data_IF_144612199858
#
_entry.id   IF_144612199858
#
_cell.length_a   1.000
_cell.length_b   1.000
_cell.length_c   1.000
_cell.angle_alpha   90.00
_cell.angle_beta   90.00
_cell.angle_gamma   90.00
#
_symmetry.space_group_name_H-M   'P 1'
#
loop_
_entity.id
_entity.type
_entity.pdbx_description
1 polymer ?
#
# COMPACT_ATOMS: atom_id res chain seq x y z
N UNK A 1 12.87 22.00 6.42
CA UNK A 1 13.58 21.30 6.95
C UNK A 1 13.49 20.01 6.36
N UNK A 2 13.99 18.93 5.71
CA UNK A 2 14.11 17.76 5.17
C UNK A 2 13.99 16.78 6.14
N UNK A 3 13.07 15.69 6.91
CA UNK A 3 13.93 15.15 7.93
C UNK A 3 14.40 13.98 7.29
N UNK A 4 15.57 13.94 7.93
CA UNK A 4 16.44 12.79 7.65
C UNK A 4 16.31 11.39 7.71
N UNK A 5 16.39 10.53 7.11
CA UNK A 5 16.08 8.97 7.28
C UNK A 5 16.65 8.45 8.29
N UNK A 6 15.41 7.42 8.89
CA UNK A 6 16.24 7.05 10.27
C UNK A 6 17.44 6.25 9.92
N UNK A 7 18.41 6.15 11.26
CA UNK A 7 19.65 5.57 11.16
C UNK A 7 19.46 4.18 11.39
N UNK A 8 20.32 3.84 10.61
CA UNK A 8 19.99 2.12 10.33
C UNK A 8 19.66 1.38 8.96
N UNK A 9 19.19 2.74 7.93
CA UNK A 9 18.87 2.21 6.53
C UNK A 9 19.57 1.51 5.80
N UNK A 10 20.80 1.78 5.26
CA UNK A 10 21.77 0.39 4.71
C UNK A 10 21.89 -0.56 5.31
N UNK A 11 21.42 -1.11 6.62
CA UNK A 11 22.05 -2.13 6.89
C UNK A 11 20.60 -3.06 6.64
N UNK A 12 19.56 -2.47 7.04
CA UNK A 12 17.64 -2.79 6.61
C UNK A 12 17.79 -3.46 5.44
N UNK A 13 18.11 -2.22 4.40
CA UNK A 13 17.93 -2.49 3.18
C UNK A 13 18.56 -3.63 2.38
N UNK A 14 19.84 -4.25 2.99
CA UNK A 14 20.86 -5.06 2.60
C UNK A 14 19.77 -6.35 3.09
N UNK A 15 19.31 -6.79 3.96
CA UNK A 15 18.35 -8.18 3.81
C UNK A 15 17.14 -7.74 2.85
N UNK A 16 16.67 -7.18 2.86
CA UNK A 16 15.54 -7.46 1.39
C UNK A 16 16.08 -7.72 -0.03
N UNK A 17 17.42 -6.97 0.11
CA UNK A 17 18.04 -7.75 -1.66
C UNK A 17 18.39 -8.72 -1.62
N UNK A 18 19.40 -9.10 -0.56
CA UNK A 18 20.01 -10.29 -0.55
C UNK A 18 19.66 -11.37 -0.62
N UNK A 19 18.46 -11.77 -0.46
CA UNK A 19 17.49 -13.32 -0.69
C UNK A 19 17.56 -13.50 1.32
N UNK A 20 18.32 -13.01 2.38
CA UNK A 20 18.33 -14.02 3.61
C UNK A 20 17.27 -13.80 4.64
N UNK A 21 15.83 -14.57 3.72
CA UNK A 21 14.94 -14.67 4.43
C UNK A 21 14.71 -16.20 5.14
N UNK A 22 15.78 -16.29 6.07
CA UNK A 22 15.89 -17.91 6.75
C UNK A 22 15.19 -17.52 8.28
N UNK A 23 14.14 -18.71 8.55
CA UNK A 23 14.03 -19.24 9.55
C UNK A 23 13.89 -17.82 11.00
N UNK A 24 12.61 -17.73 10.62
CA UNK A 24 11.70 -17.46 12.66
C UNK A 24 10.92 -18.30 12.40
N UNK A 25 10.84 -19.24 12.99
CA UNK A 25 9.56 -20.10 13.45
C UNK A 25 9.74 -20.25 14.83
N UNK A 26 8.78 -19.71 15.24
CA UNK A 26 8.52 -20.18 17.12
C UNK A 26 8.29 -18.95 17.77
N UNK A 27 6.87 -18.90 18.16
CA UNK A 27 6.29 -18.74 19.48
C UNK A 27 5.06 -18.17 19.38
N UNK A 28 4.11 -18.80 19.39
CA UNK A 28 3.15 -18.25 20.26
C UNK A 28 2.13 -19.51 20.28
N UNK A 29 1.87 -20.05 20.94
CA UNK A 29 0.81 -21.52 21.49
C UNK A 29 -0.59 -21.16 21.40
N UNK A 30 -0.78 -21.79 20.26
CA UNK A 30 -2.63 -22.43 20.05
C UNK A 30 -3.01 -22.10 21.90
N UNK A 31 -4.26 -21.01 22.10
CA UNK A 31 -5.33 -21.48 23.19
C UNK A 31 -6.64 -21.77 22.24
N UNK A 32 -6.90 -23.04 22.55
CA UNK A 32 -8.33 -23.57 22.28
C UNK A 32 -9.50 -22.97 22.82
N UNK A 33 -10.87 -22.93 22.03
CA UNK A 33 -12.08 -22.49 22.46
C UNK A 33 -13.04 -23.17 21.93
N UNK A 34 -13.61 -24.57 22.45
CA UNK A 34 -15.00 -24.92 22.06
C UNK A 34 -16.29 -24.27 22.21
N UNK A 35 -17.09 -24.58 21.29
CA UNK A 35 -18.24 -25.24 21.81
C UNK A 35 -19.30 -25.29 20.31
N UNK A 36 -20.03 -26.54 20.63
CA UNK A 36 -21.19 -27.36 19.33
C UNK A 36 -22.24 -26.91 19.87
N UNK A 37 -23.06 -26.68 18.73
CA UNK A 37 -24.61 -26.99 19.00
C UNK A 37 -25.89 -26.05 18.02
N UNK A 38 -26.75 -26.54 17.94
CA UNK A 38 -26.92 -27.16 16.75
C UNK A 38 -27.29 -26.82 15.14
N UNK A 39 -27.71 -27.45 14.41
CA UNK A 39 -28.40 -27.21 12.77
C UNK A 39 -29.97 -27.75 13.27
N UNK A 40 -30.76 -26.50 12.61
CA UNK A 40 -32.38 -26.85 12.53
C UNK A 40 -32.81 -25.79 11.25
N UNK A 41 -33.87 -26.82 10.45
CA UNK A 41 -33.75 -26.69 9.17
C UNK A 41 -35.43 -25.89 8.91
N UNK A 42 -35.48 -25.04 8.22
CA UNK A 42 -36.91 -24.83 7.19
C UNK A 42 -36.78 -24.34 6.28
N UNK A 43 -37.50 -24.14 4.93
CA UNK A 43 -37.85 -23.79 3.79
C UNK A 43 -39.03 -22.26 3.78
N UNK A 44 -38.00 -21.13 3.01
CA UNK A 44 -39.49 -20.31 2.83
C UNK A 44 -39.25 -19.13 1.84
N UNK A 45 -39.32 -19.87 0.38
CA UNK A 45 -39.56 -19.07 -0.87
C UNK A 45 -40.68 -17.50 -0.06
N UNK A 46 -40.08 -16.25 -0.59
CA UNK A 46 -40.84 -15.37 -1.20
C UNK A 46 -40.21 -14.65 -1.79
N UNK A 47 -40.60 -14.03 -3.02
CA UNK A 47 -40.84 -12.83 -4.22
C UNK A 47 -41.32 -11.78 -3.40
N UNK A 48 -40.07 -10.96 -3.29
CA UNK A 48 -40.53 -9.38 -2.96
C UNK A 48 -39.69 -8.63 -3.70
N UNK A 49 -39.97 -8.06 -4.64
CA UNK A 49 -39.41 -6.69 -5.41
C UNK A 49 -39.42 -5.34 -4.11
N UNK A 50 -38.49 -4.55 -4.86
CA UNK A 50 -38.10 -3.40 -3.76
C UNK A 50 -37.03 -3.15 -2.84
N UNK A 51 -36.12 -3.56 -3.17
CA UNK A 51 -35.20 -2.23 -2.23
C UNK A 51 -34.08 -1.19 -3.31
N UNK A 52 -35.14 -0.50 -3.34
CA UNK A 52 -34.71 1.05 -3.43
C UNK A 52 -34.96 1.95 -2.47
N UNK A 53 -33.07 2.41 -1.95
CA UNK A 53 -32.85 3.84 -1.06
C UNK A 53 -33.93 3.58 0.23
N UNK A 54 -32.89 2.83 0.97
CA UNK A 54 -32.37 3.88 2.22
C UNK A 54 -31.15 3.48 2.84
N UNK A 55 -29.43 4.03 2.14
CA UNK A 55 -28.89 4.03 2.60
C UNK A 55 -28.58 4.88 4.32
N UNK A 56 -29.03 4.32 4.94
CA UNK A 56 -29.26 5.30 6.46
C UNK A 56 -27.60 5.47 6.83
N UNK A 57 -27.42 6.35 6.65
CA UNK A 57 -26.11 7.36 7.25
C UNK A 57 -25.98 6.58 8.01
N UNK A 58 -25.03 5.36 8.12
CA UNK A 58 -24.32 4.73 9.70
C UNK A 58 -23.53 6.08 10.21
N UNK A 59 -23.68 6.45 11.36
CA UNK A 59 -22.46 7.23 12.02
C UNK A 59 -20.64 6.65 11.22
N UNK A 60 -20.40 7.45 10.93
CA UNK A 60 -19.07 7.05 10.20
C UNK A 60 -17.75 6.74 11.51
N UNK A 61 -17.60 5.30 11.29
CA UNK A 61 -16.74 5.03 12.45
C UNK A 61 -15.23 5.44 12.38
N UNK A 62 -14.82 5.77 13.92
CA UNK A 62 -13.82 6.03 14.02
C UNK A 62 -12.52 6.50 13.14
N UNK A 63 -12.25 5.21 12.41
CA UNK A 63 -11.25 5.06 11.56
C UNK A 63 -11.75 6.12 10.07
N UNK A 64 -12.74 6.20 9.87
CA UNK A 64 -13.07 6.66 8.71
C UNK A 64 -12.82 8.20 8.95
N UNK A 65 -13.46 8.72 10.16
CA UNK A 65 -13.13 9.87 10.70
C UNK A 65 -11.87 10.09 10.44
N UNK A 66 -10.91 9.93 11.31
CA UNK A 66 -9.53 9.86 11.26
C UNK A 66 -9.16 9.67 9.88
N UNK A 67 -9.64 8.97 8.57
CA UNK A 67 -9.01 9.24 7.35
C UNK A 67 -9.38 10.36 6.91
N UNK A 68 -10.91 11.02 7.02
CA UNK A 68 -10.86 12.15 6.67
C UNK A 68 -10.09 13.28 7.24
N UNK A 69 -9.78 13.46 8.24
CA UNK A 69 -9.65 14.41 9.65
C UNK A 69 -7.79 14.10 9.00
N UNK A 70 -7.25 13.39 9.01
CA UNK A 70 -6.09 13.41 8.44
C UNK A 70 -5.73 13.57 6.91
N UNK A 71 -6.53 13.46 6.01
CA UNK A 71 -6.51 14.00 4.30
C UNK A 71 -6.70 15.60 4.76
N UNK A 72 -7.60 16.19 5.49
CA UNK A 72 -7.76 17.72 5.02
C UNK A 72 -6.77 18.10 5.95
N UNK A 73 -6.17 17.71 6.72
CA UNK A 73 -4.84 18.39 7.63
C UNK A 73 -3.61 18.45 6.83
N UNK A 74 -3.41 17.38 6.68
CA UNK A 74 -1.70 16.95 6.18
C UNK A 74 -1.89 16.32 4.79
N UNK A 75 -3.28 16.41 3.75
CA UNK A 75 -3.25 16.31 2.27
C UNK A 75 -3.27 14.91 1.76
N UNK A 76 -2.62 14.00 2.82
CA UNK A 76 -3.07 12.83 2.51
C UNK A 76 -3.37 12.01 4.24
N UNK A 77 -3.62 10.44 4.34
CA UNK A 77 -3.49 9.72 5.33
C UNK A 77 -2.65 8.75 4.88
N UNK A 78 -1.77 8.07 5.33
CA UNK A 78 -0.82 6.73 5.09
C UNK A 78 -1.25 5.62 5.19
N UNK A 79 -1.15 4.63 4.90
CA UNK A 79 -2.08 3.11 5.15
C UNK A 79 -0.58 2.31 5.50
N UNK A 80 -0.05 1.35 6.04
CA UNK A 80 0.63 0.23 5.67
C UNK A 80 -0.40 -1.01 6.26
N UNK A 81 0.05 -1.89 5.22
CA UNK A 81 -0.23 -3.33 5.32
C UNK A 81 1.04 -4.12 5.83
N UNK A 82 1.00 -5.20 6.67
CA UNK A 82 2.05 -5.87 7.25
C UNK A 82 2.34 -7.08 6.64
N UNK A 83 3.60 -7.22 6.88
CA UNK A 83 3.81 -8.79 5.39
C UNK A 83 2.84 -9.86 5.69
N UNK A 84 2.06 -10.64 5.13
CA UNK A 84 1.61 -11.45 5.83
C UNK A 84 2.14 -13.64 4.66
N UNK A 85 2.93 -14.34 5.32
CA UNK A 85 3.65 -15.16 4.54
C UNK A 85 4.53 -14.88 3.61
N UNK A 86 4.48 -15.34 2.52
CA UNK A 86 5.58 -14.82 0.91
C UNK A 86 4.93 -12.88 0.77
N UNK A 87 3.74 -12.46 1.73
CA UNK A 87 3.15 -11.33 0.53
C UNK A 87 3.99 -10.20 1.48
N UNK A 88 4.85 -9.04 0.44
CA UNK A 88 5.30 -8.37 1.11
C UNK A 88 4.51 -6.94 1.91
N UNK A 89 4.85 -6.40 2.73
CA UNK A 89 4.16 -5.16 3.42
C UNK A 89 4.46 -4.51 1.95
N UNK A 90 3.19 -3.31 2.83
CA UNK A 90 3.30 -2.54 1.64
C UNK A 90 2.56 -0.71 2.10
N UNK A 91 3.05 0.01 1.78
CA UNK A 91 2.21 1.78 1.89
C UNK A 91 1.76 2.06 1.17
N UNK A 92 0.50 2.97 1.26
CA UNK A 92 -0.06 3.44 0.22
C UNK A 92 -0.68 4.94 0.81
N UNK A 93 -0.39 6.21 -0.17
CA UNK A 93 -1.82 7.12 0.32
C UNK A 93 -2.99 7.08 0.07
N UNK A 94 -4.22 7.63 1.05
CA UNK A 94 -5.37 8.12 0.48
C UNK A 94 -5.14 9.40 0.72
N UNK A 95 -5.50 10.39 -0.57
CA UNK A 95 -5.74 11.72 -0.36
C UNK A 95 -5.20 12.75 -1.39
N UNK A 96 -4.16 12.30 -1.66
CA UNK A 96 -2.95 13.13 -2.24
C UNK A 96 -3.91 13.62 -3.81
N UNK A 97 -4.37 13.08 -4.39
CA UNK A 97 -4.91 13.40 -5.39
C UNK A 97 -6.12 14.33 -5.65
N UNK A 98 -6.96 14.22 -4.29
CA UNK A 98 -7.97 15.33 -4.07
C UNK A 98 -7.25 16.38 -3.75
N UNK A 99 -6.48 16.26 -2.56
CA UNK A 99 -5.93 17.30 -1.72
C UNK A 99 -4.79 17.71 -2.93
N UNK A 100 -4.37 17.30 -4.18
CA UNK A 100 -3.11 18.27 -4.43
C UNK A 100 -3.27 18.18 -6.58
N UNK A 101 -4.39 17.01 -6.76
CA UNK A 101 -4.29 16.58 -8.52
C UNK A 101 -3.00 15.68 -8.77
N UNK A 102 -1.86 15.66 -7.62
CA UNK A 102 -1.07 13.87 -7.88
C UNK A 102 -1.48 13.05 -7.75
N UNK A 103 -1.09 11.70 -8.79
CA UNK A 103 -1.44 10.76 -8.40
C UNK A 103 -0.90 10.75 -6.97
N UNK A 104 -2.18 9.07 -6.47
CA UNK A 104 -1.73 8.61 -5.24
C UNK A 104 -0.19 8.27 -5.40
N UNK A 105 0.20 7.14 -4.33
CA UNK A 105 1.65 6.85 -4.46
C UNK A 105 1.72 5.45 -3.49
N UNK A 106 2.11 4.14 -3.92
CA UNK A 106 2.17 2.96 -3.29
C UNK A 106 4.00 2.51 -3.14
N UNK A 107 4.23 2.06 -2.10
CA UNK A 107 5.34 1.33 -1.88
C UNK A 107 5.14 -0.41 -1.50
N UNK A 108 6.00 -1.07 -2.32
CA UNK A 108 5.92 -2.45 -1.64
C UNK A 108 7.42 -2.84 -1.13
N UNK A 109 7.39 -3.73 -0.56
CA UNK A 109 8.56 -4.37 -0.13
C UNK A 109 9.43 -3.95 1.01
N UNK A 110 9.36 -2.61 1.40
CA UNK A 110 10.05 -1.72 2.40
C UNK A 110 9.38 -1.88 4.00
N UNK A 111 9.83 -1.61 5.17
CA UNK A 111 9.38 -1.43 6.51
C UNK A 111 8.79 -0.16 6.40
N UNK A 112 7.68 -0.24 7.50
CA UNK A 112 7.13 0.74 7.77
C UNK A 112 7.68 2.05 7.58
N UNK A 113 8.84 2.03 8.52
CA UNK A 113 9.26 3.24 8.78
C UNK A 113 9.44 4.33 7.53
N UNK A 114 10.27 3.62 6.49
CA UNK A 114 10.88 4.16 4.94
C UNK A 114 9.53 4.43 3.98
N UNK A 115 8.72 3.71 4.43
CA UNK A 115 7.40 3.34 3.35
C UNK A 115 6.70 4.75 3.41
N UNK A 116 6.08 5.10 5.02
CA UNK A 116 5.99 6.29 5.52
C UNK A 116 6.41 7.04 5.27
N UNK A 117 8.27 7.20 4.99
CA UNK A 117 8.65 8.45 5.24
C UNK A 117 8.99 9.07 3.68
N UNK A 118 8.54 7.88 2.38
CA UNK A 118 8.82 8.05 0.85
C UNK A 118 7.54 8.61 0.64
N UNK A 119 6.47 8.25 1.31
CA UNK A 119 5.04 8.79 1.03
C UNK A 119 4.58 9.66 1.40
N UNK A 120 5.12 10.55 2.31
CA UNK A 120 4.89 11.52 3.27
C UNK A 120 5.96 12.73 2.42
N UNK A 121 7.24 12.06 2.05
CA UNK A 121 7.29 13.31 1.03
C UNK A 121 7.48 13.27 -0.32
N UNK A 122 6.16 12.33 -0.61
CA UNK A 122 6.27 12.33 -2.43
C UNK A 122 4.77 13.31 -2.24
N UNK A 123 3.63 13.24 -0.87
CA UNK A 123 2.88 14.01 -0.45
C UNK A 123 3.72 15.45 -0.01
N UNK A 124 4.32 15.67 0.45
CA UNK A 124 5.02 17.21 0.61
C UNK A 124 5.28 17.76 -0.76
N UNK A 125 6.02 17.15 -1.51
CA UNK A 125 6.50 17.44 -3.01
C UNK A 125 5.46 17.60 -4.07
N UNK A 126 4.25 16.85 -4.32
CA UNK A 126 3.20 17.25 -4.86
C UNK A 126 2.68 18.79 -4.39
N UNK A 127 2.67 18.53 -2.97
CA UNK A 127 1.85 19.85 -2.47
C UNK A 127 2.68 21.04 -2.76
N UNK A 128 3.75 21.08 -2.74
CA UNK A 128 4.78 22.26 -3.17
C UNK A 128 4.89 22.26 -5.29
N UNK A 129 4.02 21.66 -5.57
CA UNK A 129 3.67 21.77 -7.17
C UNK A 129 4.68 20.99 -7.90
N UNK A 130 5.27 19.86 -7.43
CA UNK A 130 5.81 19.24 -8.38
C UNK A 130 5.28 17.81 -8.98
N UNK A 131 5.32 17.57 -10.28
CA UNK A 131 4.07 16.63 -10.86
C UNK A 131 5.38 15.14 -11.21
N UNK A 132 4.23 14.51 -11.18
CA UNK A 132 4.65 12.66 -11.54
C UNK A 132 3.94 12.34 -12.56
N UNK A 133 4.51 11.76 -13.33
CA UNK A 133 4.59 10.58 -14.32
C UNK A 133 4.76 9.66 -14.51
N UNK A 134 4.42 8.47 -15.16
CA UNK A 134 4.45 6.76 -15.46
C UNK A 134 6.12 7.19 -15.72
N UNK A 135 6.82 5.86 -15.92
CA UNK A 135 8.26 5.94 -16.36
C UNK A 135 9.37 7.12 -16.04
N UNK A 136 8.75 8.21 -14.93
CA UNK A 136 9.78 8.74 -14.40
C UNK A 136 10.66 8.78 -13.46
N UNK A 137 12.20 8.95 -13.62
CA UNK A 137 12.71 8.55 -12.54
C UNK A 137 12.84 9.76 -11.82
N UNK A 138 13.52 8.98 -10.20
CA UNK A 138 12.92 10.41 -9.07
C UNK A 138 14.29 9.74 -8.47
N UNK A 139 14.81 11.24 -7.88
CA UNK A 139 16.21 10.65 -6.16
C UNK A 139 15.17 11.33 -5.60
N UNK A 140 15.99 11.06 -4.18
CA UNK A 140 16.27 11.72 -2.87
C UNK A 140 14.97 11.56 -2.13
N UNK A 141 14.20 10.25 -2.78
CA UNK A 141 13.06 9.17 -1.73
C UNK A 141 13.73 7.97 -1.07
N UNK A 142 14.79 7.61 -1.76
CA UNK A 142 15.72 6.54 -0.85
C UNK A 142 16.97 7.41 -1.26
N UNK A 143 17.96 6.90 0.24
CA UNK A 143 19.09 7.82 0.20
C UNK A 143 20.04 6.96 -0.57
N UNK A 144 21.02 7.80 -1.41
CA UNK A 144 21.83 7.01 -2.52
C UNK A 144 21.22 5.94 -3.65
N UNK A 145 19.82 5.88 -3.51
CA UNK A 145 19.35 5.20 -5.01
C UNK A 145 17.91 5.79 -5.71
N UNK A 146 18.43 5.88 -6.66
CA UNK A 146 17.24 6.42 -7.87
C UNK A 146 15.94 5.48 -7.24
N UNK A 147 14.56 5.92 -8.17
CA UNK A 147 13.60 5.05 -7.90
C UNK A 147 13.22 5.32 -9.30
N UNK A 148 12.40 4.72 -9.96
CA UNK A 148 11.01 4.39 -10.79
C UNK A 148 9.22 4.89 -10.49
N UNK A 149 8.72 5.82 -11.12
CA UNK A 149 7.32 5.30 -11.17
C UNK A 149 6.19 4.89 -11.96
N UNK A 150 6.01 3.73 -11.84
CA UNK A 150 5.32 3.04 -12.53
C UNK A 150 3.64 3.19 -12.29
N UNK A 151 2.57 2.83 -13.22
CA UNK A 151 1.32 3.25 -13.34
C UNK A 151 1.02 1.86 -13.03
N UNK A 152 0.17 1.98 -11.95
CA UNK A 152 -0.38 1.35 -11.12
C UNK A 152 -1.82 0.58 -12.25
N UNK A 153 -1.54 -0.96 -12.38
CA UNK A 153 -2.55 -1.23 -13.02
C UNK A 153 -4.19 -1.29 -12.49
N UNK A 154 -5.32 -1.36 -12.91
CA UNK A 154 -6.88 -1.09 -12.34
C UNK A 154 -6.89 -2.23 -11.80
N UNK A 155 -6.50 -3.34 -12.51
CA UNK A 155 -6.58 -5.06 -11.77
C UNK A 155 -6.24 -4.72 -10.38
N UNK A 156 -5.11 -4.73 -9.98
CA UNK A 156 -4.90 -4.39 -8.79
C UNK A 156 -5.37 -3.96 -7.21
N UNK A 157 -6.14 -2.55 -8.06
CA UNK A 157 -6.61 -1.39 -7.02
C UNK A 157 -7.86 -2.66 -5.86
N UNK A 158 -7.94 -3.31 -6.27
CA UNK A 158 -8.99 -4.00 -5.24
C UNK A 158 -7.95 -5.30 -3.80
N UNK A 159 -7.07 -5.55 -4.83
CA UNK A 159 -6.14 -6.06 -4.04
C UNK A 159 -5.50 -4.65 -3.03
N UNK A 160 -5.07 -3.82 -2.98
CA UNK A 160 -3.84 -3.60 -2.28
C UNK A 160 -4.60 -1.97 -1.67
N UNK A 161 -5.82 -1.37 -2.24
CA UNK A 161 -6.22 -0.16 -2.08
C UNK A 161 -7.55 0.40 -1.56
N UNK A 162 -8.35 -0.98 -0.92
CA UNK A 162 -9.41 -0.91 -0.01
C UNK A 162 -9.68 0.17 0.30
N UNK A 163 -9.50 1.37 1.32
CA UNK A 163 -9.07 2.23 1.52
C UNK A 163 -9.51 3.66 0.96
N UNK A 164 -8.57 3.88 -0.09
CA UNK A 164 -8.60 4.60 -1.05
C UNK A 164 -9.89 4.41 -2.04
N UNK A 165 -10.11 3.24 -2.31
CA UNK A 165 -11.44 2.86 -3.09
C UNK A 165 -12.55 3.20 -2.37
N UNK A 166 -12.88 2.96 -0.96
CA UNK A 166 -14.15 3.89 -0.06
C UNK A 166 -13.93 4.88 -0.19
N UNK A 167 -12.22 5.90 0.34
CA UNK A 167 -12.58 7.16 0.09
C UNK A 167 -12.80 8.04 -1.04
N UNK A 168 -12.28 7.23 -2.36
CA UNK A 168 -12.81 8.25 -3.53
C UNK A 168 -14.20 7.24 -4.11
N UNK A 169 -14.92 6.39 -3.48
CA UNK A 169 -16.48 6.28 -3.92
C UNK A 169 -16.10 5.22 -5.12
N UNK A 170 -14.82 4.57 -5.46
CA UNK A 170 -14.53 3.59 -6.80
C UNK A 170 -13.06 4.01 -6.96
N UNK A 171 -12.91 3.63 -8.34
CA UNK A 171 -11.32 3.63 -8.58
C UNK A 171 -11.44 4.62 -9.86
N UNK A 172 -11.82 6.12 -9.71
CA UNK A 172 -11.70 7.04 -10.21
C UNK A 172 -10.72 7.44 -9.98
N UNK A 173 -9.26 7.12 -9.77
CA UNK A 173 -8.11 8.34 -8.99
C UNK A 173 -6.70 7.25 -9.80
N UNK A 174 -5.60 7.89 -10.00
CA UNK A 174 -4.44 6.95 -10.49
C UNK A 174 -3.81 6.81 -9.15
N UNK A 175 -2.42 6.13 -9.44
CA UNK A 175 -1.70 5.81 -8.17
C UNK A 175 -0.38 5.38 -9.40
N UNK A 176 0.47 5.96 -8.54
CA UNK A 176 1.85 5.29 -9.02
C UNK A 176 2.78 4.32 -7.97
N UNK A 177 3.33 3.43 -8.08
CA UNK A 177 4.13 2.67 -7.23
C UNK A 177 5.50 3.26 -7.31
N UNK A 178 5.88 3.40 -6.96
CA UNK A 178 7.42 3.83 -6.53
C UNK A 178 8.18 2.55 -6.66
N UNK A 179 9.22 2.44 -7.70
CA UNK A 179 10.06 0.84 -7.30
C UNK A 179 11.15 1.65 -7.42
N UNK A 180 11.92 0.92 -6.69
CA UNK A 180 13.80 1.06 -6.26
C UNK A 180 14.26 -0.17 -6.69
N UNK A 181 15.54 -0.09 -7.01
CA UNK A 181 16.53 -1.09 -7.07
C UNK A 181 16.82 -2.28 -6.34
N UNK A 182 17.69 -2.96 -6.28
CA UNK A 182 18.94 -3.62 -5.51
C UNK A 182 19.38 -2.52 -4.96
N UNK A 183 20.53 -3.58 -3.71
CA UNK A 183 22.07 -2.83 -3.66
C UNK A 183 22.79 -2.17 -4.59
N UNK A 184 22.88 -3.28 -5.52
CA UNK A 184 24.13 -3.39 -6.53
C UNK A 184 23.09 -2.50 -7.83
N UNK A 185 21.84 -2.20 -7.69
CA UNK A 185 21.73 -1.07 -9.05
C UNK A 185 20.77 -2.04 -9.75
N UNK A 186 20.25 -3.42 -9.59
CA UNK A 186 19.29 -4.03 -10.27
C UNK A 186 17.64 -3.72 -10.18
N UNK A 187 17.29 -3.61 -11.12
CA UNK A 187 15.53 -3.23 -11.15
C UNK A 187 15.18 -4.63 -11.45
N UNK A 188 13.66 -4.81 -10.77
CA UNK A 188 13.02 -5.77 -10.70
C UNK A 188 12.36 -6.53 -11.83
N UNK A 189 12.80 -5.35 -13.00
CA UNK A 189 12.46 -6.15 -14.54
C UNK A 189 13.60 -6.34 -15.35
N UNK A 190 15.06 -6.47 -14.85
CA UNK A 190 16.39 -6.59 -15.24
C UNK A 190 16.37 -8.28 -15.37
N UNK A 191 17.16 -8.68 -16.38
CA UNK A 191 17.05 -10.35 -16.34
C UNK A 191 17.71 -10.73 -15.21
N UNK A 192 19.01 -10.06 -14.72
CA UNK A 192 19.60 -10.09 -13.79
C UNK A 192 18.81 -10.21 -12.21
N UNK A 193 17.92 -9.71 -12.30
CA UNK A 193 17.12 -9.42 -10.74
C UNK A 193 17.11 -11.07 -10.27
N UNK A 194 17.27 -11.12 -8.87
CA UNK A 194 16.82 -12.31 -8.09
C UNK A 194 15.30 -12.50 -7.65
N UNK A 195 14.83 -13.56 -8.55
CA UNK A 195 13.32 -14.02 -8.45
C UNK A 195 12.85 -13.66 -6.86
N UNK A 196 13.87 -14.15 -5.66
CA UNK A 196 13.07 -13.19 -4.30
C UNK A 196 12.98 -11.94 -4.13
N UNK A 197 13.43 -11.35 -5.16
CA UNK A 197 13.09 -9.67 -5.17
C UNK A 197 11.93 -9.38 -5.95
N UNK A 198 11.89 -10.07 -7.32
CA UNK A 198 10.85 -10.19 -8.40
C UNK A 198 9.53 -10.39 -7.21
N UNK A 199 9.52 -11.11 -6.10
CA UNK A 199 8.35 -11.76 -6.05
C UNK A 199 8.06 -10.84 -4.57
N UNK A 200 9.11 -10.18 -3.96
CA UNK A 200 9.18 -9.37 -2.63
C UNK A 200 8.55 -7.82 -3.31
N UNK A 201 8.77 -7.41 -4.43
CA UNK A 201 8.28 -6.04 -5.01
C UNK A 201 7.99 -6.65 -6.24
N UNK A 202 6.38 -7.01 -6.54
CA UNK A 202 6.03 -6.98 -8.03
C UNK A 202 5.78 -5.59 -8.43
N UNK A 203 5.68 -5.81 -9.79
CA UNK A 203 5.47 -4.60 -10.45
C UNK A 203 4.27 -4.74 -10.74
N UNK A 204 3.27 -3.52 -10.39
CA UNK A 204 1.80 -3.73 -10.45
C UNK A 204 1.39 -2.44 -11.59
N UNK A 205 2.58 -2.51 -12.29
CA UNK A 205 1.95 -1.99 -14.02
C UNK A 205 1.25 -3.40 -15.05
N UNK A 206 0.68 -2.73 -16.05
CA UNK A 206 0.65 -4.06 -16.68
C UNK A 206 1.74 -4.97 -17.36
N UNK A 207 2.43 -4.81 -17.19
CA UNK A 207 3.53 -6.18 -17.43
C UNK A 207 3.52 -7.60 -16.50
N UNK A 208 3.05 -6.88 -15.19
CA UNK A 208 2.82 -8.20 -14.33
C UNK A 208 3.51 -8.02 -13.24
#
# INVERSE_FOLDING_TARGET
MAGRPPDGFRRRWWAYTSGAFGSWRGLFRSTDVSTKGPLSTRSGHLRSTQFALLRTVSPMDEAENKCLSDVEKYGCQVRHVMAEGDSPPFSYSIGIERSSGSPEIIVVGLEQSLSHFIVNEYNRRARDGEQYRPHQRVSDFIEGFDCELRAMDLSHYRNYLGWALWFYGGSNFRVLQLVYPTTTGIWPWDPDAPSSFKIWQPVLDTSG
#
